data_IF_974123180391
#
_entry.id   IF_974123180391
#
_cell.length_a   1.000
_cell.length_b   1.000
_cell.length_c   1.000
_cell.angle_alpha   90.00
_cell.angle_beta   90.00
_cell.angle_gamma   90.00
#
_symmetry.space_group_name_H-M   'P 1'
#
loop_
_entity.id
_entity.type
_entity.pdbx_description
1 polymer ?
#
# COMPACT_ATOMS: atom_id res chain seq x y z
N UNK A 1 26.80 -23.50 -13.25
CA UNK A 1 26.05 -24.69 -12.93
C UNK A 1 24.63 -24.78 -12.21
N UNK A 2 24.02 -23.44 -11.88
CA UNK A 2 23.22 -23.47 -10.95
C UNK A 2 21.51 -22.52 -11.41
N UNK A 3 21.88 -22.83 -12.51
CA UNK A 3 20.11 -21.94 -12.97
C UNK A 3 19.20 -23.06 -13.77
N UNK A 4 19.84 -24.29 -14.11
CA UNK A 4 18.82 -25.40 -14.72
C UNK A 4 17.27 -26.34 -13.86
N UNK A 5 17.97 -26.25 -12.84
CA UNK A 5 17.13 -27.10 -11.65
C UNK A 5 15.81 -26.57 -11.09
N UNK A 6 15.67 -24.63 -11.11
CA UNK A 6 14.73 -24.43 -10.73
C UNK A 6 13.35 -24.36 -11.67
N UNK A 7 14.07 -24.84 -12.58
CA UNK A 7 12.90 -25.13 -14.08
C UNK A 7 12.25 -26.36 -14.22
N UNK A 8 12.83 -27.27 -13.76
CA UNK A 8 11.61 -28.79 -13.57
C UNK A 8 10.98 -29.11 -12.94
N UNK A 9 10.65 -28.48 -11.81
CA UNK A 9 10.07 -27.99 -10.32
C UNK A 9 8.38 -27.83 -10.04
N UNK A 10 8.31 -26.69 -11.51
CA UNK A 10 7.10 -26.01 -11.76
C UNK A 10 6.37 -26.59 -12.36
N UNK A 11 6.75 -27.86 -13.63
CA UNK A 11 5.17 -28.50 -14.05
C UNK A 11 4.72 -29.45 -13.15
N UNK A 12 4.85 -29.73 -11.97
CA UNK A 12 3.85 -30.76 -11.06
C UNK A 12 3.16 -29.97 -9.61
N UNK A 13 3.05 -28.81 -10.11
CA UNK A 13 2.20 -27.55 -9.25
C UNK A 13 1.09 -27.07 -10.06
N UNK A 14 0.11 -27.37 -10.48
CA UNK A 14 -0.87 -27.51 -11.67
C UNK A 14 -2.00 -26.73 -11.10
N UNK A 15 -2.34 -26.92 -9.31
CA UNK A 15 -3.48 -26.51 -8.73
C UNK A 15 -2.56 -24.88 -7.57
N UNK A 16 -1.57 -24.97 -7.75
CA UNK A 16 -1.17 -23.45 -6.55
C UNK A 16 -1.41 -22.44 -7.25
N UNK A 17 -2.18 -21.98 -7.55
CA UNK A 17 -1.75 -20.28 -8.28
C UNK A 17 -1.46 -19.27 -6.78
N UNK A 18 0.23 -19.51 -7.24
CA UNK A 18 1.21 -18.93 -6.08
C UNK A 18 1.70 -17.29 -6.49
N UNK A 19 0.72 -16.76 -5.91
CA UNK A 19 0.85 -14.97 -6.51
C UNK A 19 1.65 -14.68 -5.48
N UNK A 20 3.25 -14.23 -6.50
CA UNK A 20 3.84 -13.34 -6.04
C UNK A 20 3.74 -11.84 -5.29
N UNK A 21 3.78 -11.70 -4.57
CA UNK A 21 4.35 -9.88 -4.30
C UNK A 21 5.03 -9.17 -3.32
N UNK A 22 5.47 -8.57 -4.36
CA UNK A 22 6.77 -7.53 -3.91
C UNK A 22 6.34 -6.58 -2.79
N UNK A 23 7.45 -6.85 -1.82
CA UNK A 23 7.39 -6.38 -0.56
C UNK A 23 8.65 -5.51 -0.40
N UNK A 24 8.59 -3.94 -0.30
CA UNK A 24 9.97 -3.51 0.22
C UNK A 24 9.74 -3.10 2.09
N UNK A 25 10.92 -3.29 2.27
CA UNK A 25 11.44 -3.20 3.98
C UNK A 25 11.58 -1.74 4.12
N UNK A 26 10.87 -0.89 4.59
CA UNK A 26 10.58 0.36 5.20
C UNK A 26 11.07 0.52 6.44
N UNK A 27 11.19 -0.46 7.24
CA UNK A 27 11.37 -0.36 8.99
C UNK A 27 12.54 0.70 9.29
N UNK A 28 13.34 0.96 8.48
CA UNK A 28 14.11 2.02 9.02
C UNK A 28 13.79 3.47 8.93
N UNK A 29 13.60 3.51 7.54
CA UNK A 29 12.70 4.87 6.76
C UNK A 29 11.58 4.96 7.65
N UNK A 30 10.65 4.27 8.26
CA UNK A 30 9.79 4.54 9.33
C UNK A 30 9.84 4.98 9.93
N UNK A 31 11.42 4.65 10.84
CA UNK A 31 11.48 5.92 11.98
C UNK A 31 11.74 7.09 12.33
N UNK A 32 12.38 7.20 10.62
CA UNK A 32 12.77 8.44 10.58
C UNK A 32 11.21 9.36 9.77
N UNK A 33 10.38 9.01 9.24
CA UNK A 33 9.79 10.00 8.46
C UNK A 33 8.61 10.28 9.51
N UNK A 34 8.39 11.60 9.59
CA UNK A 34 7.25 12.30 9.90
C UNK A 34 5.95 12.25 9.39
N UNK A 35 5.28 11.97 10.51
CA UNK A 35 3.95 11.18 10.24
C UNK A 35 2.94 12.56 10.55
N UNK A 36 1.97 12.76 9.11
CA UNK A 36 1.00 14.07 9.41
C UNK A 36 0.47 13.65 11.05
N UNK A 37 -0.58 13.97 11.25
CA UNK A 37 -1.74 14.48 12.30
C UNK A 37 -2.65 14.50 11.94
N UNK A 38 -4.09 13.34 11.49
CA UNK A 38 -4.71 13.44 11.13
C UNK A 38 -6.54 12.49 12.44
N UNK A 39 -7.30 13.63 13.11
CA UNK A 39 -7.78 13.10 13.96
C UNK A 39 -8.71 11.69 13.50
N UNK A 40 -8.78 10.73 14.16
CA UNK A 40 -9.45 9.51 13.81
C UNK A 40 -10.78 9.29 14.60
N UNK A 41 -11.99 9.67 14.49
CA UNK A 41 -13.13 9.24 15.25
C UNK A 41 -13.09 7.84 15.36
N UNK A 42 -13.36 7.57 16.89
CA UNK A 42 -13.68 5.53 16.88
C UNK A 42 -15.01 5.43 16.09
N UNK A 43 -14.83 4.07 15.79
CA UNK A 43 -16.28 3.73 15.70
C UNK A 43 -17.54 2.98 16.04
N UNK A 44 -17.54 3.76 17.05
CA UNK A 44 -18.55 3.51 18.14
C UNK A 44 -19.99 4.19 18.09
N UNK A 45 -20.63 4.08 16.24
CA UNK A 45 -21.43 4.98 16.33
C UNK A 45 -22.29 3.85 15.97
N UNK A 46 -23.08 3.19 16.81
CA UNK A 46 -24.63 2.50 16.64
C UNK A 46 -25.07 3.65 15.61
N UNK A 47 -25.19 3.04 14.61
CA UNK A 47 -25.98 3.47 12.99
C UNK A 47 -27.42 2.93 12.77
N UNK A 48 -28.65 3.03 13.50
CA UNK A 48 -30.06 2.12 13.08
C UNK A 48 -30.07 2.17 11.93
N UNK A 49 -29.85 1.88 10.55
CA UNK A 49 -30.27 2.12 9.17
C UNK A 49 -30.67 0.80 8.69
N UNK A 50 -31.58 0.29 8.17
CA UNK A 50 -32.05 -0.41 7.23
C UNK A 50 -31.30 -1.38 6.01
N UNK A 51 -30.16 -0.57 5.21
CA UNK A 51 -29.07 -0.96 4.40
C UNK A 51 -27.78 -0.25 4.39
N UNK A 52 -27.23 -1.31 4.25
CA UNK A 52 -25.25 -1.03 4.33
C UNK A 52 -24.88 -1.49 3.32
N UNK A 53 -23.75 -0.17 2.87
CA UNK A 53 -23.16 -0.45 1.36
C UNK A 53 -21.79 -0.60 1.92
N UNK A 54 -20.88 -1.20 1.89
CA UNK A 54 -19.41 -1.23 2.24
C UNK A 54 -18.76 -0.97 0.76
N UNK A 55 -17.66 0.34 0.29
CA UNK A 55 -17.23 0.56 -0.71
C UNK A 55 -15.50 0.12 -0.01
N UNK A 56 -14.64 -0.46 -1.00
CA UNK A 56 -13.16 -0.90 -0.88
C UNK A 56 -12.53 -0.08 -2.34
N UNK A 57 -11.33 0.39 -1.76
CA UNK A 57 -10.45 1.12 -2.57
C UNK A 57 -9.19 0.43 -3.01
N UNK A 58 -9.74 -0.41 -3.78
CA UNK A 58 -8.60 -1.34 -4.05
C UNK A 58 -7.19 -1.15 -5.14
N UNK A 59 -6.38 -0.87 -3.39
CA UNK A 59 -4.79 -0.43 -3.79
C UNK A 59 -5.05 1.06 -4.05
N UNK A 60 -5.60 1.69 -2.69
CA UNK A 60 -5.91 2.98 -2.83
C UNK A 60 -4.44 3.74 -2.66
N UNK A 61 -3.34 3.39 -2.12
CA UNK A 61 -2.01 4.14 -1.89
C UNK A 61 -1.17 4.30 -3.27
N UNK A 62 -1.69 3.06 -4.04
CA UNK A 62 -1.22 3.50 -5.21
C UNK A 62 -1.49 4.90 -6.37
N UNK A 63 -3.13 5.32 -6.11
CA UNK A 63 -3.54 6.24 -6.22
C UNK A 63 -2.74 7.82 -6.12
N UNK A 64 -1.95 7.81 -5.05
CA UNK A 64 -1.43 8.77 -4.24
C UNK A 64 0.11 9.00 -5.37
N UNK A 65 0.23 9.80 -5.51
CA UNK A 65 1.81 10.52 -6.23
C UNK A 65 2.34 11.12 -5.24
N UNK A 66 3.65 10.28 -5.09
CA UNK A 66 4.99 10.81 -4.37
C UNK A 66 5.42 12.24 -4.85
N UNK A 67 5.84 13.43 -3.78
CA UNK A 67 6.92 14.07 -4.69
C UNK A 67 7.84 13.13 -4.76
N UNK A 68 9.28 14.23 -5.30
CA UNK A 68 10.27 13.90 -6.34
C UNK A 68 11.18 13.18 -5.19
N UNK A 69 11.31 13.92 -4.48
CA UNK A 69 12.26 14.34 -3.15
C UNK A 69 12.18 12.73 -1.82
N UNK A 70 10.59 12.75 -1.87
CA UNK A 70 10.32 11.65 -1.30
C UNK A 70 10.17 10.07 -2.28
N UNK A 71 10.42 10.57 -3.31
CA UNK A 71 10.28 9.30 -4.26
C UNK A 71 11.85 8.67 -4.02
N UNK A 72 12.67 9.47 -3.93
CA UNK A 72 14.09 9.10 -3.86
C UNK A 72 14.63 8.25 -2.42
N UNK A 73 13.70 8.60 -1.60
CA UNK A 73 13.73 7.96 -0.27
C UNK A 73 13.09 6.50 -0.07
N UNK A 74 12.39 6.26 -1.22
CA UNK A 74 11.73 4.86 -1.30
C UNK A 74 12.22 4.23 -2.21
N UNK A 75 13.80 4.36 -2.53
CA UNK A 75 14.35 3.67 -3.55
C UNK A 75 15.05 1.95 -3.15
N UNK A 76 14.75 0.94 -3.87
CA UNK A 76 14.61 -0.50 -3.33
C UNK A 76 16.14 -1.25 -4.59
N UNK A 77 16.43 -2.18 -4.06
CA UNK A 77 17.60 -2.83 -5.04
C UNK A 77 16.76 -4.04 -5.81
N UNK A 78 16.73 -4.29 -6.61
CA UNK A 78 16.41 -5.63 -6.93
C UNK A 78 17.83 -6.61 -7.81
N UNK A 79 18.17 -7.34 -8.20
CA UNK A 79 19.10 -7.96 -8.50
C UNK A 79 19.27 -7.30 -10.10
N UNK A 80 18.49 -6.82 -10.63
CA UNK A 80 18.65 -6.24 -12.24
C UNK A 80 18.47 -4.86 -11.81
N UNK A 81 18.59 -4.33 -11.18
CA UNK A 81 18.99 -2.48 -10.40
C UNK A 81 18.34 -2.02 -9.33
N UNK A 82 18.24 -0.98 -9.74
CA UNK A 82 18.01 0.09 -8.56
C UNK A 82 17.05 1.13 -8.97
N UNK A 83 15.21 0.81 -8.31
CA UNK A 83 14.09 1.25 -8.93
C UNK A 83 13.65 2.36 -7.61
N UNK A 84 12.96 3.15 -7.72
CA UNK A 84 12.09 3.86 -6.97
C UNK A 84 10.50 3.96 -7.05
N UNK A 85 10.39 4.21 -5.75
CA UNK A 85 8.37 4.14 -6.05
C UNK A 85 7.90 5.55 -6.60
N UNK A 86 7.12 5.94 -7.50
CA UNK A 86 6.69 7.13 -8.11
C UNK A 86 5.18 7.35 -7.65
N UNK A 87 4.69 6.43 -6.94
CA UNK A 87 3.46 6.72 -6.03
C UNK A 87 3.30 6.05 -4.60
N UNK A 88 2.54 6.55 -3.49
CA UNK A 88 2.97 6.00 -1.88
C UNK A 88 3.08 4.21 -2.21
N UNK A 89 3.93 3.68 -1.94
CA UNK A 89 4.29 2.49 -1.57
C UNK A 89 3.27 1.64 -0.43
N UNK A 90 2.58 0.71 -0.03
CA UNK A 90 1.43 -0.09 0.54
C UNK A 90 2.54 -0.26 2.54
N UNK A 91 4.13 -0.57 2.26
CA UNK A 91 5.00 -0.37 3.21
C UNK A 91 5.58 0.24 3.90
N UNK A 92 4.43 2.13 3.44
CA UNK A 92 5.13 3.15 4.32
C UNK A 92 4.31 3.74 5.06
N UNK A 93 4.71 3.98 6.26
CA UNK A 93 3.82 4.33 7.38
C UNK A 93 3.27 5.38 7.21
N UNK A 94 3.82 6.40 6.39
CA UNK A 94 2.85 7.85 5.85
C UNK A 94 1.80 7.52 4.57
N UNK A 95 2.11 6.47 4.35
CA UNK A 95 1.21 6.41 3.19
C UNK A 95 -0.27 5.95 3.76
N UNK A 96 -0.49 5.43 4.83
CA UNK A 96 -2.06 5.33 5.64
C UNK A 96 -2.58 6.25 5.93
N UNK A 97 -1.77 7.05 6.51
CA UNK A 97 -2.01 8.66 7.22
C UNK A 97 -2.90 9.55 6.04
N UNK A 98 -2.25 10.06 4.93
CA UNK A 98 -2.13 10.56 3.85
C UNK A 98 -3.73 10.15 3.33
N UNK A 99 -3.74 8.80 3.16
CA UNK A 99 -4.69 8.20 2.77
C UNK A 99 -5.92 8.55 3.22
N UNK A 100 -6.15 8.27 4.60
CA UNK A 100 -7.27 8.50 5.38
C UNK A 100 -7.35 10.17 5.34
N UNK A 101 -6.78 10.99 5.10
CA UNK A 101 -7.05 12.16 4.92
C UNK A 101 -7.81 12.51 3.74
N UNK A 102 -7.41 11.56 2.77
CA UNK A 102 -7.86 12.36 1.01
C UNK A 102 -9.14 11.53 1.48
N UNK A 103 -9.38 10.41 1.59
CA UNK A 103 -10.43 9.61 1.62
C UNK A 103 -11.76 10.73 2.56
N UNK A 104 -11.10 11.40 3.71
CA UNK A 104 -12.03 11.62 4.73
C UNK A 104 -11.97 13.30 3.91
N UNK A 105 -11.28 14.10 3.15
CA UNK A 105 -11.73 15.14 2.38
C UNK A 105 -12.58 14.84 1.28
N UNK A 106 -12.55 13.15 0.62
CA UNK A 106 -13.26 12.94 -0.51
C UNK A 106 -14.90 12.58 0.07
N UNK A 107 -15.00 12.84 1.41
CA UNK A 107 -16.08 12.52 1.85
C UNK A 107 -16.87 13.62 2.27
N UNK A 108 -16.12 14.53 2.80
CA UNK A 108 -16.80 15.28 3.70
C UNK A 108 -17.72 16.58 3.05
N UNK A 109 -18.23 16.61 2.04
CA UNK A 109 -18.65 17.43 1.22
C UNK A 109 -20.00 16.26 0.85
N UNK A 110 -20.19 14.98 1.00
CA UNK A 110 -21.64 14.36 0.99
C UNK A 110 -23.12 14.25 2.34
N UNK A 111 -23.54 14.84 1.78
CA UNK A 111 -25.20 15.09 2.94
C UNK A 111 -25.27 13.95 2.38
N UNK A 112 -25.25 12.43 3.87
CA UNK A 112 -25.60 11.29 4.18
C UNK A 112 -26.48 11.53 5.34
#
# INVERSE_FOLDING_TARGET
MTQLHFKKEADKLEHITCTLRLVTNYRQLNKAAKRPLHPFSSGNRSVKTAWFVKLDVVHGYFQVSLDESNSMLTAFLLPSGKCRHTVAPMSLNSSSDEFIIRTDQAIAGLDW
#
